data_IF_901123323658
#
_entry.id   IF_901123323658
#
_cell.length_a   1.000
_cell.length_b   1.000
_cell.length_c   1.000
_cell.angle_alpha   90.00
_cell.angle_beta   90.00
_cell.angle_gamma   90.00
#
_symmetry.space_group_name_H-M   'P 1'
#
loop_
_entity.id
_entity.type
_entity.pdbx_description
1 polymer ?
#
# COMPACT_ATOMS: atom_id res chain seq x y z
N UNK A 1 -0.66 -1.76 24.79
CA UNK A 1 -0.49 -0.40 23.89
C UNK A 1 -0.17 -1.26 22.41
N UNK A 2 -1.46 -1.22 21.58
CA UNK A 2 -0.82 -1.59 19.85
C UNK A 2 -0.29 -0.36 19.13
N UNK A 3 0.79 -0.07 18.94
CA UNK A 3 1.25 0.89 18.11
C UNK A 3 1.26 -0.09 16.52
N UNK A 4 0.03 0.63 15.65
CA UNK A 4 -0.09 0.47 14.36
C UNK A 4 1.21 0.67 13.18
N UNK A 5 1.37 0.01 12.45
CA UNK A 5 2.09 0.42 11.34
C UNK A 5 2.34 2.05 10.89
N UNK A 6 1.38 2.59 11.06
CA UNK A 6 0.95 3.97 10.30
C UNK A 6 1.62 4.88 11.94
N UNK A 7 1.50 5.05 12.85
CA UNK A 7 1.64 5.44 14.13
C UNK A 7 3.21 5.05 14.01
N UNK A 8 3.92 4.36 13.68
CA UNK A 8 5.33 4.21 13.41
C UNK A 8 6.15 5.08 12.23
N UNK A 9 5.69 5.02 11.18
CA UNK A 9 6.03 5.67 9.77
C UNK A 9 5.43 7.05 10.01
N UNK A 10 4.42 7.56 10.78
CA UNK A 10 4.14 9.16 11.44
C UNK A 10 5.15 9.67 12.23
N UNK A 11 6.01 9.22 13.03
CA UNK A 11 6.78 9.34 13.77
C UNK A 11 8.25 9.69 13.37
N UNK A 12 8.21 9.05 12.19
CA UNK A 12 9.46 9.13 11.31
C UNK A 12 9.31 10.13 10.01
N UNK A 13 8.04 10.09 9.67
CA UNK A 13 7.93 11.24 7.65
C UNK A 13 7.75 12.71 8.51
N UNK A 14 7.86 13.20 10.32
CA UNK A 14 7.94 14.25 10.59
C UNK A 14 9.05 14.58 11.22
N UNK A 15 10.02 13.89 11.03
CA UNK A 15 11.36 14.07 11.23
C UNK A 15 12.12 14.14 10.41
N UNK A 16 11.90 13.72 9.03
CA UNK A 16 12.29 13.80 7.79
C UNK A 16 12.26 14.63 7.34
N UNK A 17 10.65 15.15 7.50
CA UNK A 17 10.47 16.18 6.35
C UNK A 17 11.08 17.98 7.31
N UNK A 18 10.85 17.68 8.42
CA UNK A 18 11.74 18.73 9.65
C UNK A 18 13.12 19.18 9.29
N UNK A 19 14.03 18.22 8.50
CA UNK A 19 15.26 18.39 8.65
C UNK A 19 15.93 18.34 6.76
N UNK A 20 14.60 18.44 5.76
CA UNK A 20 14.89 18.28 4.49
C UNK A 20 15.45 17.49 3.73
N UNK A 21 15.21 16.40 4.78
CA UNK A 21 15.46 14.94 3.73
C UNK A 21 13.99 13.96 3.13
N UNK A 22 14.35 14.07 1.99
CA UNK A 22 13.19 13.85 0.83
C UNK A 22 13.98 12.40 1.25
N UNK A 23 13.03 11.53 1.86
CA UNK A 23 13.08 9.96 1.76
C UNK A 23 13.26 9.02 0.80
N UNK A 24 12.83 9.88 -0.83
CA UNK A 24 12.06 9.64 -1.80
C UNK A 24 13.41 9.79 -2.46
N UNK A 25 14.08 10.85 -3.04
CA UNK A 25 14.98 11.24 -3.45
C UNK A 25 16.45 11.12 -2.90
N UNK A 26 16.89 10.72 -2.06
CA UNK A 26 18.12 10.47 -1.35
C UNK A 26 18.75 9.21 -1.45
N UNK A 27 19.95 9.07 -2.76
CA UNK A 27 19.88 7.87 -2.98
C UNK A 27 20.24 6.30 -1.70
N UNK A 28 20.38 6.59 -0.39
CA UNK A 28 20.53 5.76 0.50
C UNK A 28 19.91 5.29 1.20
N UNK A 29 18.42 4.61 1.02
CA UNK A 29 17.41 3.93 1.58
C UNK A 29 17.31 2.64 0.60
N UNK A 30 17.58 2.80 -0.79
CA UNK A 30 17.21 1.60 -1.74
C UNK A 30 18.22 0.21 -0.95
N UNK A 31 18.65 0.35 -0.35
CA UNK A 31 19.59 -1.24 0.76
C UNK A 31 19.22 -1.28 1.94
N UNK A 32 17.87 -0.55 2.77
CA UNK A 32 17.44 -1.01 3.76
C UNK A 32 16.22 -1.25 3.84
N UNK A 33 16.23 -2.49 4.44
CA UNK A 33 14.60 -3.38 4.50
C UNK A 33 14.34 -3.24 5.90
N UNK A 34 13.32 -3.43 6.51
CA UNK A 34 12.38 -3.38 7.64
C UNK A 34 11.59 -4.63 7.52
N UNK A 35 11.43 -5.41 8.64
CA UNK A 35 10.55 -6.55 8.78
C UNK A 35 9.45 -5.80 10.52
N UNK A 36 8.87 -6.53 10.45
CA UNK A 36 7.92 -6.65 11.99
C UNK A 36 7.79 -7.99 12.13
N UNK A 37 8.73 -7.91 13.62
CA UNK A 37 8.05 -9.97 13.90
C UNK A 37 7.59 -9.85 15.23
N UNK A 38 6.70 -10.63 15.86
CA UNK A 38 6.46 -10.51 17.07
C UNK A 38 7.54 -12.15 17.59
N UNK A 39 7.65 -11.86 18.67
CA UNK A 39 8.79 -12.97 19.80
C UNK A 39 7.87 -13.52 21.05
N UNK A 40 8.04 -14.80 21.43
CA UNK A 40 7.41 -14.80 22.88
C UNK A 40 9.08 -14.97 23.55
N UNK A 41 8.95 -13.89 24.81
CA UNK A 41 10.04 -14.25 25.90
C UNK A 41 9.62 -14.25 27.60
N UNK A 42 9.67 -15.11 27.59
CA UNK A 42 8.93 -15.54 29.20
C UNK A 42 7.64 -15.31 29.26
N UNK A 43 6.80 -16.42 28.52
CA UNK A 43 5.10 -16.23 27.68
C UNK A 43 4.61 -14.77 27.97
N UNK A 44 5.07 -13.71 27.53
CA UNK A 44 4.88 -12.85 26.79
C UNK A 44 5.02 -12.45 25.50
N UNK A 45 3.86 -12.41 24.92
CA UNK A 45 4.33 -11.45 23.22
C UNK A 45 5.07 -10.79 23.15
N UNK A 46 6.47 -10.36 23.00
CA UNK A 46 6.80 -9.29 22.46
C UNK A 46 7.25 -8.88 21.35
N UNK A 47 7.50 -8.04 20.70
CA UNK A 47 7.56 -6.99 19.08
C UNK A 47 9.36 -6.79 18.89
N UNK A 48 9.25 -6.87 17.70
CA UNK A 48 10.67 -6.56 17.32
C UNK A 48 10.59 -6.06 15.79
N UNK A 49 11.67 -4.70 15.49
CA UNK A 49 11.72 -4.36 14.33
C UNK A 49 13.34 -5.04 14.08
N UNK A 50 13.16 -5.91 12.74
CA UNK A 50 14.46 -6.02 12.19
C UNK A 50 14.56 -5.48 11.27
N UNK A 51 16.10 -5.16 10.64
CA UNK A 51 16.47 -3.87 9.56
C UNK A 51 17.66 -4.90 9.11
N UNK A 52 17.25 -5.08 7.72
CA UNK A 52 18.12 -5.43 6.78
C UNK A 52 18.88 -4.69 6.32
N UNK A 53 20.39 -4.40 5.66
CA UNK A 53 20.86 -3.40 5.24
C UNK A 53 22.69 -4.18 4.58
N UNK A 54 22.38 -3.72 2.86
CA UNK A 54 23.33 -4.09 2.46
C UNK A 54 24.29 -2.69 2.50
N UNK A 55 24.17 -1.83 2.98
CA UNK A 55 24.84 -0.40 3.18
C UNK A 55 26.20 -0.60 3.86
N UNK A 56 27.49 -0.40 3.14
CA UNK A 56 28.70 -0.75 4.12
C UNK A 56 29.04 0.52 5.25
N UNK A 57 28.19 1.70 5.41
CA UNK A 57 28.36 2.77 6.23
C UNK A 57 26.38 2.89 5.94
N UNK A 58 26.27 1.82 7.07
CA UNK A 58 24.98 2.51 8.39
C UNK A 58 25.32 4.14 8.45
N UNK A 59 24.29 5.01 7.85
CA UNK A 59 24.35 6.70 8.05
C UNK A 59 24.18 6.83 9.69
N UNK A 60 24.81 7.56 9.79
CA UNK A 60 24.21 8.55 11.11
C UNK A 60 22.96 8.94 11.28
N UNK A 61 22.39 9.47 10.24
CA UNK A 61 21.09 9.41 10.34
C UNK A 61 20.07 7.98 10.51
N UNK A 62 20.44 7.15 10.49
CA UNK A 62 19.67 5.22 10.62
C UNK A 62 19.73 4.94 12.38
N UNK A 63 21.06 5.46 12.48
CA UNK A 63 21.76 5.42 14.27
C UNK A 63 20.24 6.31 14.79
N UNK A 64 20.34 7.61 14.75
CA UNK A 64 19.84 8.56 15.44
C UNK A 64 17.59 8.70 15.24
N UNK A 65 17.45 7.48 13.80
CA UNK A 65 16.28 6.91 14.22
C UNK A 65 15.98 6.15 15.38
N UNK A 66 17.09 4.88 15.26
CA UNK A 66 16.88 3.96 16.03
C UNK A 66 17.27 4.42 17.57
N UNK A 67 17.58 5.10 18.08
CA UNK A 67 17.52 5.78 18.92
C UNK A 67 16.28 6.40 19.72
N UNK A 68 15.99 6.66 18.92
CA UNK A 68 14.19 8.14 18.93
C UNK A 68 13.03 6.75 19.13
N UNK A 69 13.36 5.96 18.49
CA UNK A 69 12.36 4.66 18.23
C UNK A 69 12.34 4.01 19.96
N UNK A 70 13.74 3.89 20.30
CA UNK A 70 13.91 3.62 21.84
C UNK A 70 13.73 4.51 22.70
N UNK A 71 13.90 5.05 22.83
CA UNK A 71 13.21 6.51 23.54
C UNK A 71 11.62 6.58 23.70
N UNK A 72 11.30 6.68 22.73
CA UNK A 72 9.60 6.61 22.79
C UNK A 72 9.47 5.27 22.92
N UNK A 73 10.00 3.90 22.88
CA UNK A 73 9.35 2.57 22.97
C UNK A 73 10.10 1.84 23.57
N UNK A 74 10.74 1.98 24.90
CA UNK A 74 11.26 1.71 25.63
C UNK A 74 11.24 -0.28 25.42
N UNK A 75 10.24 -0.94 25.59
CA UNK A 75 9.82 -1.71 25.49
C UNK A 75 10.01 -2.35 24.22
N UNK A 76 10.33 -2.24 22.81
CA UNK A 76 10.56 -2.01 21.77
C UNK A 76 11.80 -2.69 21.45
N UNK A 77 12.39 -4.10 21.18
CA UNK A 77 13.33 -4.79 21.00
C UNK A 77 14.14 -4.39 19.03
N UNK A 78 14.96 -3.84 18.69
CA UNK A 78 15.67 -3.66 17.43
C UNK A 78 16.63 -4.38 17.13
N UNK A 79 16.50 -5.13 16.28
CA UNK A 79 17.43 -6.31 15.68
C UNK A 79 18.04 -5.60 14.42
N UNK A 80 19.64 -6.03 14.18
CA UNK A 80 19.89 -5.49 13.11
C UNK A 80 20.41 -6.40 12.39
N UNK A 81 19.82 -6.76 10.93
CA UNK A 81 20.99 -8.12 10.36
C UNK A 81 22.02 -7.27 9.24
N UNK A 82 23.25 -7.87 9.55
CA UNK A 82 24.17 -7.24 8.30
C UNK A 82 25.30 -8.19 8.55
N UNK A 83 25.92 -7.96 6.91
CA UNK A 83 26.85 -9.10 6.74
C UNK A 83 28.05 -8.69 7.54
N UNK A 84 28.80 -9.83 8.10
CA UNK A 84 29.97 -9.80 8.80
C UNK A 84 30.77 -8.93 7.80
N UNK A 85 31.29 -8.32 6.98
CA UNK A 85 32.10 -7.81 6.42
C UNK A 85 32.15 -6.68 6.45
N UNK A 86 30.82 -5.99 6.59
CA UNK A 86 29.98 -4.57 6.83
C UNK A 86 30.46 -4.07 8.33
N UNK A 87 30.66 -4.78 9.22
CA UNK A 87 31.04 -4.62 10.79
C UNK A 87 32.23 -3.66 11.30
N UNK A 88 32.38 -2.27 10.85
CA UNK A 88 33.27 -1.46 11.55
C UNK A 88 33.61 -1.52 13.35
N UNK A 89 35.06 -1.91 13.61
CA UNK A 89 35.30 -1.71 14.80
C UNK A 89 34.87 -0.34 15.54
N UNK A 90 33.77 -0.65 16.82
CA UNK A 90 33.43 0.50 17.24
C UNK A 90 31.98 0.19 17.28
N UNK A 91 31.27 -0.16 16.00
CA UNK A 91 29.94 -0.37 15.98
C UNK A 91 29.09 -0.75 16.83
N UNK A 92 29.46 -2.47 17.14
CA UNK A 92 28.69 -3.02 17.53
C UNK A 92 28.87 -2.69 19.33
N UNK A 93 29.62 -1.48 20.02
CA UNK A 93 30.48 -1.47 21.00
C UNK A 93 28.91 -0.34 21.20
N UNK A 94 28.82 0.67 20.19
CA UNK A 94 27.36 1.63 20.24
C UNK A 94 26.07 1.51 20.15
N UNK A 95 26.13 0.33 19.20
CA UNK A 95 24.68 -0.05 18.99
C UNK A 95 24.29 -0.76 20.38
N UNK A 96 25.33 -1.41 20.86
CA UNK A 96 24.81 -1.85 22.62
C UNK A 96 24.61 -0.90 23.44
N UNK A 97 25.31 0.27 23.20
CA UNK A 97 24.76 1.47 24.34
C UNK A 97 23.96 1.68 23.50
N UNK A 98 23.13 1.83 22.75
CA UNK A 98 21.47 2.27 22.34
C UNK A 98 20.49 1.30 22.81
N UNK A 99 21.09 0.08 23.31
CA UNK A 99 20.25 -0.88 23.88
C UNK A 99 19.55 -1.66 22.82
N UNK A 100 19.87 -1.91 21.38
CA UNK A 100 20.23 -2.54 19.98
C UNK A 100 20.52 -4.27 20.14
N UNK A 101 20.05 -4.74 19.72
CA UNK A 101 20.64 -5.99 19.19
C UNK A 101 21.54 -6.15 17.79
N UNK A 102 21.78 -6.69 17.53
CA UNK A 102 22.93 -6.87 16.25
C UNK A 102 22.46 -8.28 15.98
N UNK A 103 22.66 -8.68 15.09
CA UNK A 103 22.14 -10.01 14.48
C UNK A 103 23.42 -10.31 13.19
N UNK A 104 24.51 -10.79 12.82
CA UNK A 104 25.39 -10.98 11.85
C UNK A 104 25.02 -12.41 10.95
N UNK A 105 24.50 -12.10 9.97
CA UNK A 105 24.63 -12.58 8.65
C UNK A 105 26.19 -13.47 8.32
N UNK A 106 26.42 -14.27 8.51
CA UNK A 106 27.32 -15.33 7.37
C UNK A 106 26.85 -16.73 6.83
N UNK A 107 26.95 -16.74 6.01
CA UNK A 107 27.02 -18.09 5.19
C UNK A 107 25.26 -18.37 5.36
N UNK A 108 24.37 -18.05 4.76
CA UNK A 108 22.86 -17.85 5.12
C UNK A 108 22.75 -18.05 6.93
N UNK A 109 23.41 -18.14 7.43
CA UNK A 109 23.23 -18.37 9.24
C UNK A 109 23.16 -17.10 9.96
N UNK A 110 21.71 -16.75 10.76
CA UNK A 110 22.10 -15.37 11.88
C UNK A 110 23.03 -15.85 13.05
N UNK A 111 23.35 -14.98 13.10
CA UNK A 111 24.26 -14.91 14.77
C UNK A 111 23.94 -13.57 15.67
N UNK A 112 23.70 -14.04 16.69
CA UNK A 112 23.46 -13.28 17.70
C UNK A 112 24.39 -12.56 18.39
N UNK A 113 24.98 -11.37 18.37
CA UNK A 113 26.34 -10.78 19.03
C UNK A 113 25.92 -10.48 20.42
N UNK A 114 25.95 -11.13 21.07
CA UNK A 114 26.37 -10.44 22.59
C UNK A 114 27.39 -9.92 22.98
N UNK A 115 28.39 -10.14 23.05
CA UNK A 115 29.95 -9.92 23.37
C UNK A 115 30.80 -9.81 22.24
N UNK A 116 31.69 -8.51 22.32
CA UNK A 116 32.38 -8.24 20.91
C UNK A 116 33.90 -9.40 20.88
N UNK A 117 34.40 -9.75 21.88
CA UNK A 117 35.22 -10.74 22.18
C UNK A 117 34.96 -11.92 21.28
N UNK A 118 33.66 -12.37 21.03
CA UNK A 118 33.51 -13.50 20.22
C UNK A 118 33.64 -13.57 18.95
N UNK A 119 34.13 -11.95 18.32
CA UNK A 119 33.90 -12.62 16.88
C UNK A 119 34.96 -12.30 16.83
N UNK A 120 36.24 -12.17 17.28
CA UNK A 120 37.86 -12.17 17.26
C UNK A 120 38.63 -13.53 17.29
N UNK A 121 37.31 -14.76 18.09
CA UNK A 121 38.13 -15.86 18.77
C UNK A 121 37.44 -17.08 18.52
N UNK A 122 36.22 -17.49 17.82
CA UNK A 122 35.51 -18.30 18.24
C UNK A 122 35.52 -19.20 16.97
N UNK A 123 35.65 -20.90 17.59
CA UNK A 123 34.98 -21.79 16.36
C UNK A 123 33.20 -22.20 16.25
N UNK A 124 32.56 -21.08 15.49
CA UNK A 124 31.11 -21.01 15.21
C UNK A 124 30.17 -22.27 15.78
N UNK A 125 31.07 -23.52 15.52
CA UNK A 125 30.09 -24.78 15.61
C UNK A 125 29.31 -25.12 17.07
N UNK A 126 30.45 -24.34 17.91
CA UNK A 126 29.90 -24.66 19.40
C UNK A 126 28.83 -24.13 20.32
N UNK A 127 28.22 -22.25 19.41
CA UNK A 127 27.60 -21.64 19.35
C UNK A 127 26.07 -21.96 18.50
N UNK A 128 26.70 -22.63 17.33
CA UNK A 128 25.04 -23.23 16.41
C UNK A 128 24.32 -24.49 17.50
N UNK A 129 25.54 -25.15 18.30
CA UNK A 129 24.07 -25.79 19.28
C UNK A 129 23.97 -25.57 20.47
N UNK A 130 24.40 -24.50 20.66
CA UNK A 130 23.62 -23.68 22.22
C UNK A 130 22.46 -23.22 22.04
N UNK A 131 22.03 -22.11 20.44
CA UNK A 131 20.91 -21.29 20.17
C UNK A 131 19.90 -22.00 19.46
N UNK A 132 20.73 -22.72 18.87
CA UNK A 132 19.13 -23.44 17.99
C UNK A 132 17.44 -23.51 18.61
N UNK A 133 17.56 -23.71 20.04
CA UNK A 133 16.12 -24.07 20.92
C UNK A 133 15.25 -22.48 21.52
N UNK A 134 15.66 -21.59 20.17
CA UNK A 134 14.96 -20.40 20.76
C UNK A 134 14.05 -20.29 19.15
N UNK A 135 13.85 -20.54 17.98
CA UNK A 135 13.57 -20.27 16.90
C UNK A 135 13.01 -21.05 16.21
N UNK A 136 11.90 -21.35 15.55
CA UNK A 136 11.40 -21.67 14.54
C UNK A 136 10.47 -21.01 13.83
N UNK A 137 11.32 -21.54 12.41
CA UNK A 137 11.08 -20.82 11.14
C UNK A 137 9.94 -20.52 11.07
N UNK A 138 9.14 -19.34 10.35
CA UNK A 138 7.75 -19.16 9.99
C UNK A 138 7.79 -19.72 8.84
N UNK A 139 6.63 -20.91 8.42
CA UNK A 139 6.87 -21.18 7.68
C UNK A 139 6.61 -20.54 6.68
N UNK A 140 7.27 -21.25 5.42
CA UNK A 140 7.20 -20.83 4.15
C UNK A 140 5.88 -21.05 3.31
N UNK A 141 4.58 -20.51 2.98
CA UNK A 141 3.66 -21.17 2.21
C UNK A 141 4.00 -21.50 0.90
N UNK A 142 3.66 -22.59 1.40
CA UNK A 142 3.42 -23.59 0.41
C UNK A 142 2.20 -23.53 -0.35
N UNK A 143 2.01 -23.31 -1.79
CA UNK A 143 1.30 -23.29 -2.48
C UNK A 143 0.73 -24.63 -2.98
N UNK A 144 -0.39 -25.88 -2.77
CA UNK A 144 -0.47 -27.06 -3.02
C UNK A 144 -0.41 -26.81 -4.37
N UNK A 145 -0.22 -27.88 -5.00
CA UNK A 145 0.25 -28.36 -6.52
C UNK A 145 -1.53 -28.61 -6.54
N UNK A 146 -1.87 -28.30 -7.74
CA UNK A 146 -3.22 -28.69 -7.63
C UNK A 146 -3.76 -30.55 -8.18
N UNK A 147 -5.01 -30.41 -7.87
CA UNK A 147 -5.55 -32.07 -8.08
C UNK A 147 -5.18 -31.92 -9.90
N UNK A 148 -5.09 -33.19 -9.99
CA UNK A 148 -5.04 -34.19 -11.41
C UNK A 148 -5.83 -33.44 -12.15
N UNK A 149 -7.36 -33.43 -11.57
CA UNK A 149 -8.79 -33.48 -12.42
C UNK A 149 -9.02 -31.34 -12.87
N UNK A 150 -7.91 -30.84 -13.02
CA UNK A 150 -8.14 -29.01 -13.15
C UNK A 150 -7.79 -29.40 -14.92
N UNK A 151 -7.23 -30.42 -15.18
CA UNK A 151 -6.31 -29.59 -16.74
C UNK A 151 -7.51 -29.65 -17.64
N UNK A 152 -8.61 -30.25 -17.92
CA UNK A 152 -9.79 -30.28 -18.64
C UNK A 152 -10.54 -28.84 -18.89
N UNK A 153 -10.48 -28.45 -17.92
CA UNK A 153 -10.81 -26.59 -17.21
C UNK A 153 -9.76 -26.01 -17.82
N UNK A 154 -8.78 -26.01 -17.55
CA UNK A 154 -7.45 -24.97 -18.44
C UNK A 154 -7.07 -25.56 -19.89
N UNK A 155 -7.39 -26.95 -20.20
CA UNK A 155 -7.49 -26.61 -21.60
C UNK A 155 -8.48 -25.84 -22.40
N UNK A 156 -9.77 -26.46 -22.30
CA UNK A 156 -10.93 -25.43 -22.59
C UNK A 156 -10.76 -23.71 -22.42
N UNK A 157 -10.57 -23.01 -21.41
CA UNK A 157 -10.12 -21.81 -20.92
C UNK A 157 -8.72 -21.57 -21.37
N UNK A 158 -8.03 -22.16 -22.24
CA UNK A 158 -6.63 -21.64 -22.58
C UNK A 158 -6.70 -20.52 -23.38
N UNK A 159 -7.28 -20.04 -24.00
CA UNK A 159 -7.65 -18.52 -24.47
C UNK A 159 -8.20 -17.16 -23.74
N UNK A 160 -9.13 -17.50 -22.92
CA UNK A 160 -9.87 -16.60 -22.12
C UNK A 160 -8.37 -16.30 -20.53
N UNK A 161 -7.84 -17.32 -20.52
CA UNK A 161 -6.63 -16.90 -19.44
C UNK A 161 -5.34 -16.16 -20.10
N UNK A 162 -4.75 -16.27 -21.15
CA UNK A 162 -3.97 -15.67 -22.12
C UNK A 162 -4.43 -14.41 -22.34
N UNK A 163 -5.67 -14.12 -23.04
CA UNK A 163 -6.08 -12.72 -22.84
C UNK A 163 -6.15 -11.99 -21.31
N UNK A 164 -6.48 -12.67 -20.31
CA UNK A 164 -6.52 -11.69 -18.98
C UNK A 164 -5.19 -11.41 -18.50
N UNK A 165 -4.43 -12.66 -18.59
CA UNK A 165 -2.64 -12.52 -18.55
C UNK A 165 -2.23 -11.37 -18.87
N UNK A 166 -2.36 -11.19 -20.62
CA UNK A 166 -1.98 -9.77 -21.08
C UNK A 166 -2.99 -8.35 -20.45
N UNK A 167 -3.89 -8.46 -20.60
CA UNK A 167 -5.28 -7.58 -19.86
C UNK A 167 -4.14 -7.01 -18.61
N UNK A 168 -3.82 -8.12 -17.69
CA UNK A 168 -3.37 -7.44 -15.91
C UNK A 168 -1.91 -7.53 -15.87
N UNK A 169 -1.10 -7.74 -17.15
CA UNK A 169 0.35 -7.68 -17.41
C UNK A 169 0.66 -6.53 -16.66
N UNK A 170 0.16 -5.34 -16.82
CA UNK A 170 0.61 -3.69 -15.88
C UNK A 170 0.45 -4.12 -14.78
N UNK A 171 -0.34 -5.09 -13.90
CA UNK A 171 -0.12 -4.86 -12.44
C UNK A 171 1.25 -5.34 -11.88
N UNK A 172 2.05 -5.89 -12.19
CA UNK A 172 3.09 -6.80 -12.47
C UNK A 172 2.92 -7.70 -11.18
N UNK A 173 3.78 -9.33 -11.36
CA UNK A 173 3.08 -10.73 -11.35
C UNK A 173 2.13 -11.38 -11.51
N UNK A 174 0.79 -10.67 -12.41
CA UNK A 174 -0.24 -11.59 -12.76
C UNK A 174 -0.21 -11.81 -14.13
N UNK A 175 0.23 -13.05 -14.31
CA UNK A 175 0.86 -14.03 -15.55
C UNK A 175 -0.16 -15.05 -15.44
N UNK A 176 -0.28 -15.56 -16.61
CA UNK A 176 -0.91 -16.86 -16.40
C UNK A 176 -0.81 -17.80 -15.53
N UNK A 177 0.34 -18.83 -14.75
CA UNK A 177 0.65 -19.26 -13.68
C UNK A 177 -0.25 -18.63 -12.70
N UNK A 178 0.32 -17.38 -12.34
CA UNK A 178 -0.41 -16.37 -10.70
C UNK A 178 -2.13 -16.86 -11.38
N UNK A 179 -2.76 -16.56 -12.38
CA UNK A 179 -4.19 -16.92 -12.61
C UNK A 179 -4.79 -18.49 -12.25
N UNK A 180 -3.86 -18.92 -12.92
CA UNK A 180 -3.92 -20.61 -12.66
C UNK A 180 -4.41 -21.17 -11.25
N UNK A 181 -2.88 -20.53 -10.53
CA UNK A 181 -2.80 -20.69 -9.19
C UNK A 181 -3.99 -20.33 -8.36
N UNK A 182 -4.33 -18.77 -8.46
CA UNK A 182 -5.74 -18.34 -8.03
C UNK A 182 -6.79 -18.90 -8.03
N UNK A 183 -7.49 -19.30 -9.27
CA UNK A 183 -8.05 -19.99 -9.69
C UNK A 183 -8.32 -21.67 -9.34
N UNK A 184 -7.04 -22.17 -8.92
CA UNK A 184 -6.84 -23.31 -8.53
C UNK A 184 -7.53 -23.29 -6.65
N UNK A 185 -7.24 -21.90 -6.12
CA UNK A 185 -8.04 -22.20 -4.76
C UNK A 185 -9.96 -22.15 -4.64
N UNK A 186 -10.21 -21.74 -5.89
CA UNK A 186 -12.00 -22.73 -6.30
C UNK A 186 -12.22 -24.12 -6.48
N UNK A 187 -12.79 -24.38 -5.43
CA UNK A 187 -13.40 -25.61 -5.15
C UNK A 187 -14.75 -26.04 -6.73
N UNK A 188 -14.29 -27.09 -7.48
CA UNK A 188 -15.03 -27.83 -8.53
C UNK A 188 -15.49 -26.77 -9.33
N UNK A 189 -16.67 -26.56 -9.76
CA UNK A 189 -17.57 -25.65 -10.56
C UNK A 189 -17.56 -24.14 -10.32
N UNK A 190 -16.71 -24.02 -9.22
CA UNK A 190 -16.93 -22.40 -8.50
C UNK A 190 -15.38 -21.78 -9.49
N UNK A 191 -14.70 -22.52 -9.80
CA UNK A 191 -13.60 -21.75 -11.01
C UNK A 191 -14.12 -20.88 -12.07
N UNK A 192 -15.36 -21.71 -12.97
CA UNK A 192 -15.73 -20.88 -13.70
C UNK A 192 -16.49 -19.75 -12.93
N UNK A 193 -16.97 -19.49 -11.96
CA UNK A 193 -17.23 -18.03 -11.16
C UNK A 193 -16.47 -17.62 -11.06
N UNK A 194 -15.22 -17.91 -10.54
CA UNK A 194 -13.82 -17.45 -10.30
C UNK A 194 -13.31 -16.62 -11.49
N UNK A 195 -13.32 -17.55 -12.96
CA UNK A 195 -12.84 -17.23 -14.42
C UNK A 195 -13.82 -16.00 -14.76
N UNK A 196 -15.05 -16.14 -14.49
CA UNK A 196 -16.14 -14.95 -15.08
C UNK A 196 -16.03 -13.56 -13.95
N UNK A 197 -15.63 -13.43 -12.74
CA UNK A 197 -15.22 -12.55 -11.79
C UNK A 197 -13.67 -11.90 -12.45
N UNK A 198 -12.72 -12.32 -12.78
CA UNK A 198 -11.90 -11.79 -13.42
C UNK A 198 -12.24 -11.32 -14.75
N UNK A 199 -13.02 -11.82 -15.53
CA UNK A 199 -13.40 -11.05 -16.75
C UNK A 199 -14.54 -9.68 -16.61
N UNK A 200 -15.06 -9.94 -15.48
CA UNK A 200 -15.65 -8.40 -15.10
C UNK A 200 -14.96 -7.45 -14.43
N UNK A 201 -14.29 -7.83 -13.84
CA UNK A 201 -13.18 -6.93 -12.87
C UNK A 201 -13.25 -5.58 -13.66
N UNK A 202 -13.45 -4.14 -13.41
CA UNK A 202 -13.18 -2.83 -13.97
C UNK A 202 -11.92 -2.85 -13.67
N UNK A 203 -11.00 -3.14 -14.34
CA UNK A 203 -9.62 -2.55 -14.89
C UNK A 203 -9.24 -1.33 -15.52
N UNK A 204 -8.37 -0.59 -14.89
CA UNK A 204 -7.86 0.61 -15.17
C UNK A 204 -6.14 0.36 -15.34
N UNK A 205 -5.66 -0.26 -16.45
CA UNK A 205 -5.12 0.31 -17.22
C UNK A 205 -4.06 1.72 -17.07
N UNK A 206 -2.65 2.12 -17.62
CA UNK A 206 -2.35 3.40 -17.49
C UNK A 206 -3.05 4.15 -18.43
N UNK A 207 -3.26 3.17 -19.80
CA UNK A 207 -4.25 4.43 -21.03
C UNK A 207 -5.25 5.19 -20.15
N UNK A 208 -6.48 4.07 -19.52
CA UNK A 208 -6.83 4.86 -18.95
C UNK A 208 -6.89 5.46 -18.05
N UNK A 209 -6.61 5.45 -16.82
CA UNK A 209 -5.92 6.13 -15.91
C UNK A 209 -5.76 7.94 -16.97
N UNK A 210 -4.60 7.55 -17.50
CA UNK A 210 -3.97 8.67 -18.07
C UNK A 210 -5.23 9.70 -19.01
N UNK A 211 -6.39 8.88 -19.50
CA UNK A 211 -7.67 9.61 -20.16
C UNK A 211 -8.02 9.89 -18.96
N UNK A 212 -8.48 9.28 -18.28
CA UNK A 212 -9.76 9.61 -16.84
C UNK A 212 -8.85 11.03 -16.33
N UNK A 213 -7.44 11.03 -16.25
CA UNK A 213 -6.81 11.92 -15.57
C UNK A 213 -6.48 13.63 -16.58
N UNK A 214 -7.20 13.29 -17.60
CA UNK A 214 -7.42 14.30 -18.69
C UNK A 214 -8.64 14.65 -18.68
N UNK A 215 -9.55 13.80 -19.01
CA UNK A 215 -10.87 14.39 -18.41
C UNK A 215 -11.22 15.06 -17.15
N UNK A 216 -10.48 14.59 -15.39
CA UNK A 216 -10.55 15.25 -14.68
C UNK A 216 -10.68 16.82 -14.76
N UNK A 217 -8.98 17.48 -15.85
CA UNK A 217 -8.79 18.62 -15.80
C UNK A 217 -9.90 19.37 -17.01
N UNK A 218 -10.04 18.78 -17.92
CA UNK A 218 -11.45 19.39 -18.65
C UNK A 218 -12.44 19.34 -18.11
N UNK A 219 -13.05 18.83 -17.01
CA UNK A 219 -13.79 18.35 -16.42
C UNK A 219 -13.57 20.29 -15.43
N UNK A 220 -12.42 20.06 -14.28
CA UNK A 220 -12.18 21.26 -14.06
C UNK A 220 -12.82 22.24 -15.04
N UNK A 221 -11.66 22.60 -15.82
CA UNK A 221 -12.05 23.75 -16.22
C UNK A 221 -13.77 24.13 -16.91
N UNK A 222 -14.14 23.30 -17.54
CA UNK A 222 -15.67 23.68 -17.49
C UNK A 222 -16.50 24.08 -16.31
N UNK A 223 -15.94 23.54 -14.89
CA UNK A 223 -16.57 24.13 -13.91
C UNK A 223 -16.31 25.53 -13.55
N UNK A 224 -14.81 25.64 -13.51
CA UNK A 224 -14.40 27.06 -13.28
C UNK A 224 -14.07 27.65 -14.92
N UNK A 225 -15.15 29.07 -15.05
CA UNK A 225 -15.72 29.44 -16.30
C UNK A 225 -14.16 30.15 -16.27
N UNK A 226 -13.41 30.50 -15.38
CA UNK A 226 -11.96 31.27 -15.62
C UNK A 226 -10.79 30.57 -16.08
N UNK A 227 -11.07 29.24 -16.61
CA UNK A 227 -10.05 28.74 -16.88
C UNK A 227 -9.22 28.28 -15.86
N UNK A 228 -8.06 28.59 -16.14
CA UNK A 228 -6.89 28.11 -14.37
C UNK A 228 -6.46 28.92 -14.22
N UNK A 229 -6.77 30.24 -14.16
CA UNK A 229 -6.01 31.30 -13.39
C UNK A 229 -6.94 31.13 -11.91
N UNK A 230 -6.55 31.39 -10.96
CA UNK A 230 -6.70 31.01 -9.80
C UNK A 230 -6.65 29.26 -9.52
N UNK A 231 -6.91 28.77 -9.81
CA UNK A 231 -6.55 27.23 -9.59
C UNK A 231 -5.41 26.49 -9.58
N UNK A 232 -4.87 25.60 -8.36
CA UNK A 232 -4.61 25.09 -7.80
C UNK A 232 -4.85 23.21 -7.35
N UNK A 233 -3.82 22.56 -7.44
CA UNK A 233 -3.95 21.19 -7.60
C UNK A 233 -2.90 21.04 -6.35
N UNK A 234 -3.52 19.70 -5.66
CA UNK A 234 -3.18 19.61 -4.49
C UNK A 234 -3.77 17.57 -4.36
N UNK A 235 -2.73 16.91 -3.52
CA UNK A 235 -2.84 15.63 -3.45
C UNK A 235 -3.63 15.35 -2.35
N UNK A 236 -4.94 14.78 -2.49
CA UNK A 236 -5.85 14.37 -1.08
C UNK A 236 -4.56 12.87 0.14
N UNK A 237 -4.67 13.71 1.27
CA UNK A 237 -3.84 12.90 1.92
C UNK A 237 -3.02 13.57 2.12
N UNK A 238 -1.79 12.67 3.25
CA UNK A 238 -0.66 12.89 3.86
C UNK A 238 0.42 12.56 2.47
N UNK A 239 1.52 12.89 2.00
CA UNK A 239 2.76 12.48 1.70
C UNK A 239 3.03 11.18 1.68
N UNK A 240 3.14 10.32 0.80
CA UNK A 240 3.75 8.83 0.62
C UNK A 240 2.48 7.96 0.30
N UNK A 241 0.76 8.45 0.17
CA UNK A 241 0.07 7.72 -0.10
C UNK A 241 -0.29 7.86 -1.70
N UNK A 242 -1.43 7.32 -2.29
CA UNK A 242 -1.79 6.88 -3.47
C UNK A 242 -2.04 8.64 -3.92
N UNK A 243 -2.39 9.17 -3.13
CA UNK A 243 -2.81 10.68 -3.50
C UNK A 243 -1.50 11.61 -4.36
N UNK A 244 -0.51 11.38 -3.67
CA UNK A 244 0.66 11.53 -4.46
C UNK A 244 1.24 10.99 -5.93
N UNK A 245 1.07 9.86 -5.57
CA UNK A 245 1.25 9.27 -6.86
C UNK A 245 0.21 9.91 -8.30
N UNK A 246 -0.97 9.90 -7.93
CA UNK A 246 -2.12 10.47 -8.70
C UNK A 246 -1.83 12.12 -9.10
N UNK A 247 -1.29 12.58 -8.03
CA UNK A 247 -1.26 14.24 -8.43
C UNK A 247 0.19 14.03 -9.40
N UNK A 248 1.34 12.96 -9.47
CA UNK A 248 2.42 13.24 -10.29
C UNK A 248 1.98 12.75 -11.93
N UNK A 249 1.22 11.53 -11.88
CA UNK A 249 0.53 11.14 -13.10
C UNK A 249 -0.45 12.69 -13.61
N UNK A 250 -1.12 12.92 -13.13
CA UNK A 250 -1.84 13.86 -13.27
C UNK A 250 -1.29 14.77 -14.31
N UNK A 251 -0.06 15.34 -13.25
CA UNK A 251 1.02 16.42 -13.83
C UNK A 251 1.25 15.50 -15.32
N UNK A 252 1.66 14.59 -15.65
CA UNK A 252 2.03 14.01 -16.82
C UNK A 252 1.19 13.79 -17.82
N UNK A 253 -0.01 13.32 -17.27
CA UNK A 253 -0.84 13.02 -18.34
C UNK A 253 -1.74 14.81 -19.23
N UNK A 254 -1.22 15.27 -18.48
CA UNK A 254 -1.49 16.94 -18.66
C UNK A 254 -0.77 17.84 -19.65
N UNK A 255 0.34 17.25 -19.70
CA UNK A 255 2.15 18.01 -20.01
C UNK A 255 2.19 19.01 -19.37
N UNK A 256 1.93 19.33 -17.71
CA UNK A 256 2.34 20.31 -16.63
C UNK A 256 3.48 20.03 -15.88
N UNK A 257 4.16 19.10 -16.44
CA UNK A 257 5.49 18.88 -16.22
C UNK A 257 6.62 20.04 -16.24
N UNK A 258 6.67 20.32 -16.40
CA UNK A 258 7.62 21.57 -16.86
C UNK A 258 7.73 22.75 -15.56
N UNK A 259 8.51 23.20 -15.58
CA UNK A 259 8.73 24.16 -14.34
C UNK A 259 7.87 25.70 -14.19
N UNK A 260 7.12 25.92 -15.36
CA UNK A 260 5.86 26.89 -15.64
C UNK A 260 4.96 26.76 -14.78
N UNK A 261 4.63 25.35 -14.73
CA UNK A 261 3.34 25.10 -13.94
C UNK A 261 3.71 24.88 -12.61
N UNK A 262 4.82 24.56 -11.97
CA UNK A 262 5.14 24.12 -10.53
C UNK A 262 4.08 24.99 -9.71
N UNK A 263 4.12 25.99 -9.78
CA UNK A 263 3.37 27.05 -8.89
C UNK A 263 1.76 26.75 -8.71
N UNK A 264 1.51 25.91 -9.97
CA UNK A 264 0.07 25.31 -9.71
C UNK A 264 0.08 24.09 -8.38
N UNK A 265 0.75 23.64 -8.36
CA UNK A 265 1.20 22.41 -7.76
C UNK A 265 1.48 22.87 -6.09
N UNK A 266 0.49 22.79 -5.01
CA UNK A 266 0.56 23.43 -3.98
C UNK A 266 0.56 22.08 -2.76
N UNK A 267 1.21 22.21 -2.13
CA UNK A 267 1.40 21.34 -0.68
C UNK A 267 0.44 21.89 0.29
N UNK A 268 -0.22 20.75 1.27
CA UNK A 268 -1.04 21.93 2.42
C UNK A 268 -0.13 22.58 3.42
N UNK A 269 0.69 22.73 3.55
CA UNK A 269 1.52 24.23 4.19
C UNK A 269 1.40 25.27 3.07
N UNK A 270 1.12 25.14 1.60
CA UNK A 270 1.26 26.09 1.02
C UNK A 270 -0.21 27.05 0.84
N UNK A 271 -1.27 26.74 1.50
CA UNK A 271 -2.62 26.69 1.44
C UNK A 271 -2.95 28.35 2.19
N UNK A 272 -1.73 28.41 3.52
CA UNK A 272 -2.09 29.83 4.16
C UNK A 272 -1.30 31.23 3.04
N UNK A 273 -0.64 30.86 2.00
CA UNK A 273 0.48 31.50 1.31
C UNK A 273 -0.56 31.53 -0.27
N UNK A 274 -1.94 31.14 -0.38
CA UNK A 274 -2.97 31.25 -1.61
C UNK A 274 -3.77 32.62 -1.73
N UNK A 275 -4.01 33.35 -2.70
CA UNK A 275 -4.66 34.41 -2.99
C UNK A 275 -5.95 33.90 -2.78
N UNK A 276 -6.61 35.16 -1.83
CA UNK A 276 -8.43 35.28 -1.87
C UNK A 276 -9.15 34.31 -3.17
N UNK A 277 -10.12 34.35 -3.13
CA UNK A 277 -10.97 33.50 -4.18
C UNK A 277 -10.31 32.12 -4.78
N UNK A 278 -9.05 31.43 -4.65
CA UNK A 278 -7.96 30.31 -5.27
C UNK A 278 -9.23 29.62 -4.50
N UNK A 279 -9.04 28.35 -5.95
CA UNK A 279 -9.85 27.29 -5.73
C UNK A 279 -8.60 26.17 -5.63
N UNK A 280 -8.72 25.44 -4.60
CA UNK A 280 -7.60 24.15 -4.76
C UNK A 280 -8.53 23.04 -4.85
N UNK A 281 -7.87 22.12 -5.97
CA UNK A 281 -8.51 20.76 -6.56
C UNK A 281 -7.35 20.03 -6.02
N UNK A 282 -8.38 19.11 -4.87
CA UNK A 282 -7.83 17.57 -4.02
C UNK A 282 -7.84 16.59 -5.11
N UNK A 283 -6.45 15.67 -5.73
CA UNK A 283 -6.94 14.53 -6.54
C UNK A 283 -6.36 13.19 -5.40
N UNK A 284 -7.33 12.60 -5.66
CA UNK A 284 -6.62 10.45 -5.60
C UNK A 284 -7.53 10.17 -6.86
N UNK A 285 -7.12 8.26 -6.45
CA UNK A 285 -7.74 7.95 -7.02
C UNK A 285 -9.25 6.77 -7.04
N UNK A 286 -9.32 6.94 -5.73
CA UNK A 286 -10.46 6.30 -5.55
C UNK A 286 -11.24 6.83 -4.63
N UNK A 287 -12.94 7.19 -4.54
CA UNK A 287 -13.37 7.77 -3.05
C UNK A 287 -14.13 6.24 -2.95
N UNK A 288 -14.20 5.58 -2.30
CA UNK A 288 -14.71 4.60 -1.40
C UNK A 288 -16.10 5.21 -0.82
N UNK A 289 -16.07 5.12 0.73
CA UNK A 289 -17.01 6.04 1.67
C UNK A 289 -16.83 7.37 1.77
N UNK A 290 -16.15 7.65 1.28
CA UNK A 290 -15.75 9.44 1.90
C UNK A 290 -15.16 9.73 2.87
N UNK A 291 -15.19 9.01 3.60
CA UNK A 291 -13.92 8.98 5.06
C UNK A 291 -12.96 10.03 5.45
N UNK A 292 -12.05 9.20 4.48
CA UNK A 292 -10.67 9.65 4.33
C UNK A 292 -10.50 11.08 4.02
N UNK A 293 -11.67 11.31 2.79
CA UNK A 293 -11.62 12.61 2.05
C UNK A 293 -12.52 13.49 3.09
N UNK A 294 -13.20 12.87 3.81
CA UNK A 294 -13.92 13.87 5.13
C UNK A 294 -12.80 14.77 6.10
N UNK A 295 -12.29 13.43 6.41
CA UNK A 295 -11.07 13.79 7.60
C UNK A 295 -10.39 14.69 7.52
N UNK A 296 -9.78 14.44 6.46
CA UNK A 296 -8.70 15.52 5.31
C UNK A 296 -9.31 16.58 5.32
N UNK A 297 -10.49 16.89 4.95
CA UNK A 297 -11.34 18.32 4.54
C UNK A 297 -11.47 18.71 6.30
N UNK A 298 -11.79 18.31 6.77
CA UNK A 298 -11.68 18.66 8.17
C UNK A 298 -10.90 19.38 8.69
N UNK A 299 -9.49 18.53 8.16
CA UNK A 299 -8.01 19.44 9.05
C UNK A 299 -7.89 20.37 8.40
N UNK A 300 -7.91 20.84 7.08
CA UNK A 300 -8.15 21.64 5.77
C UNK A 300 -8.69 22.92 6.58
N UNK A 301 -10.19 22.48 6.62
CA UNK A 301 -11.13 23.65 7.28
C UNK A 301 -10.61 24.32 9.23
N UNK A 302 -9.74 23.70 9.39
CA UNK A 302 -9.47 24.29 10.68
C UNK A 302 -7.99 25.07 10.18
N UNK A 303 -7.62 25.10 8.93
CA UNK A 303 -6.09 26.07 8.87
C UNK A 303 -6.26 26.45 7.39
N UNK A 304 -7.73 26.61 7.21
CA UNK A 304 -8.22 27.44 5.99
C UNK A 304 -8.39 28.70 5.71
N UNK A 305 -7.57 29.19 4.81
CA UNK A 305 -7.39 30.87 4.77
C UNK A 305 -8.96 30.95 4.30
N UNK A 306 -9.43 32.35 4.69
CA UNK A 306 -10.58 32.83 4.70
C UNK A 306 -10.91 32.97 2.80
N UNK A 307 -11.52 33.05 2.16
CA UNK A 307 -11.79 32.90 0.97
C UNK A 307 -11.46 31.87 -0.16
N UNK A 308 -10.69 30.94 0.18
CA UNK A 308 -9.88 29.98 -0.76
C UNK A 308 -10.81 28.91 -0.49
N UNK A 309 -11.54 28.35 -1.67
CA UNK A 309 -12.35 27.15 -2.13
C UNK A 309 -11.69 25.59 -2.40
N UNK A 310 -11.97 24.42 -1.84
CA UNK A 310 -12.07 23.62 -1.74
C UNK A 310 -12.60 22.03 -2.77
N UNK A 311 -12.02 21.60 -3.62
CA UNK A 311 -12.83 20.57 -4.51
C UNK A 311 -12.20 19.86 -4.45
N UNK A 312 -12.86 18.12 -5.16
CA UNK A 312 -12.27 16.73 -4.95
C UNK A 312 -12.16 16.73 -6.52
N UNK A 313 -11.27 16.21 -7.12
CA UNK A 313 -11.41 15.63 -8.22
C UNK A 313 -10.69 13.85 -7.99
N UNK A 314 -11.54 13.11 -8.63
CA UNK A 314 -11.13 11.41 -8.72
C UNK A 314 -11.33 10.68 -9.93
N UNK A 315 -10.72 9.79 -10.11
CA UNK A 315 -11.05 9.00 -11.02
C UNK A 315 -12.18 8.32 -10.79
N UNK A 316 -12.42 7.14 -9.88
CA UNK A 316 -13.23 6.46 -9.38
C UNK A 316 -13.93 7.13 -8.50
N UNK A 317 -15.54 6.75 -7.94
CA UNK A 317 -15.81 7.26 -6.51
C UNK A 317 -17.45 6.30 -6.69
N UNK A 318 -17.75 5.43 -5.48
CA UNK A 318 -19.03 5.31 -4.92
C UNK A 318 -20.02 6.42 -4.64
N UNK A 319 -20.97 6.23 -5.51
CA UNK A 319 -21.69 7.30 -5.50
C UNK A 319 -22.44 7.58 -3.90
N UNK A 320 -22.52 6.73 -3.30
CA UNK A 320 -22.68 7.10 -1.55
C UNK A 320 -21.19 7.96 -0.85
N UNK A 321 -20.57 7.58 -0.82
CA UNK A 321 -19.45 8.04 -0.66
C UNK A 321 -19.16 9.40 -1.14
N UNK A 322 -19.52 10.07 -2.35
CA UNK A 322 -19.16 11.20 -2.84
C UNK A 322 -20.71 11.90 -2.23
N UNK A 323 -21.92 11.51 -2.30
CA UNK A 323 -23.31 12.23 -2.00
C UNK A 323 -22.99 12.65 0.20
N UNK A 324 -22.03 12.01 0.55
CA UNK A 324 -21.60 12.52 2.14
C UNK A 324 -20.44 13.28 1.99
N UNK A 325 -20.08 13.31 1.16
CA UNK A 325 -18.62 14.52 1.01
C UNK A 325 -19.56 15.85 0.46
N UNK A 326 -20.45 15.66 -0.63
CA UNK A 326 -21.23 16.85 -1.42
C UNK A 326 -22.21 17.07 -0.02
N UNK A 327 -22.88 16.68 0.78
CA UNK A 327 -23.96 17.16 1.80
C UNK A 327 -22.82 17.91 3.16
N UNK A 328 -21.39 17.74 2.78
CA UNK A 328 -20.58 18.67 3.60
C UNK A 328 -20.32 20.01 3.09
N UNK A 329 -20.97 19.86 1.84
CA UNK A 329 -20.69 21.46 0.82
C UNK A 329 -19.29 21.35 0.23
N UNK A 330 -19.11 20.15 0.08
CA UNK A 330 -17.61 20.32 -0.55
C UNK A 330 -17.81 19.53 -2.39
N UNK A 331 -17.84 20.30 -3.30
CA UNK A 331 -17.38 19.67 -5.10
C UNK A 331 -17.23 18.59 -4.97
N UNK A 332 -17.43 17.77 -5.71
CA UNK A 332 -16.37 16.13 -5.95
C UNK A 332 -17.02 16.22 -7.78
N UNK A 333 -15.93 15.92 -8.15
CA UNK A 333 -15.51 15.72 -9.95
C UNK A 333 -15.20 14.09 -9.51
N UNK A 334 -16.09 13.58 -10.85
CA UNK A 334 -16.01 12.11 -10.80
C UNK A 334 -15.56 11.62 -12.41
N UNK A 335 -14.51 11.07 -12.77
CA UNK A 335 -14.70 10.34 -14.07
C UNK A 335 -15.54 9.37 -14.23
N UNK A 336 -15.52 8.41 -13.15
CA UNK A 336 -16.62 7.12 -13.00
C UNK A 336 -17.09 7.23 -11.90
N UNK A 337 -18.42 7.36 -11.74
CA UNK A 337 -19.18 6.90 -10.51
C UNK A 337 -19.52 5.37 -10.34
N UNK A 338 -19.70 4.98 -9.68
CA UNK A 338 -19.94 3.54 -8.81
C UNK A 338 -21.23 3.44 -8.54
N UNK A 339 -22.31 3.24 -9.22
CA UNK A 339 -23.86 2.85 -8.27
C UNK A 339 -23.76 1.51 -7.75
N UNK A 340 -25.01 1.31 -7.60
CA UNK A 340 -25.18 -0.27 -6.75
C UNK A 340 -25.25 -0.70 -8.18
N UNK A 341 -25.35 -1.19 -9.10
CA UNK A 341 -25.38 -1.96 -10.05
C UNK A 341 -23.80 -2.48 -10.38
N UNK A 342 -22.76 -1.66 -9.64
CA UNK A 342 -21.48 -1.37 -9.54
C UNK A 342 -20.88 -2.26 -8.36
N UNK A 343 -21.90 -2.89 -7.82
CA UNK A 343 -21.50 -3.19 -6.09
C UNK A 343 -21.39 -4.84 -6.28
N UNK A 344 -20.67 -5.16 -6.00
CA UNK A 344 -20.57 -7.48 -6.68
C UNK A 344 -21.76 -7.95 -5.71
N UNK A 345 -22.09 -7.36 -4.71
CA UNK A 345 -22.99 -8.27 -4.03
C UNK A 345 -24.48 -7.10 -4.37
N UNK A 346 -24.79 -6.43 -4.28
CA UNK A 346 -25.48 -5.82 -4.43
C UNK A 346 -26.80 -6.44 -5.31
N UNK A 347 -28.12 -6.48 -4.97
CA UNK A 347 -29.23 -6.77 -5.75
C UNK A 347 -29.14 -6.60 -7.01
N UNK A 348 -28.94 -4.94 -7.23
CA UNK A 348 -28.95 -4.55 -8.95
C UNK A 348 -27.75 -4.85 -9.68
N UNK A 349 -26.76 -5.58 -9.19
CA UNK A 349 -25.75 -6.33 -10.22
C UNK A 349 -26.52 -7.19 -10.92
N UNK A 350 -26.13 -7.09 -11.63
CA UNK A 350 -27.48 -8.05 -13.02
C UNK A 350 -26.10 -9.44 -13.71
N UNK A 351 -24.81 -8.81 -13.41
CA UNK A 351 -23.46 -10.08 -14.00
C UNK A 351 -23.63 -10.80 -13.26
N UNK A 352 -23.84 -11.38 -12.07
CA UNK A 352 -23.51 -12.23 -11.41
C UNK A 352 -25.41 -13.21 -10.74
N UNK A 353 -25.64 -14.18 -10.47
CA UNK A 353 -26.67 -14.57 -10.02
C UNK A 353 -26.41 -14.40 -8.92
N UNK A 354 -27.74 -14.65 -8.39
CA UNK A 354 -27.94 -15.35 -6.41
C UNK A 354 -26.86 -15.93 -5.87
N UNK A 355 -26.47 -17.29 -6.82
CA UNK A 355 -26.10 -18.44 -6.48
C UNK A 355 -24.48 -18.17 -6.19
N UNK A 356 -24.16 -17.25 -7.53
CA UNK A 356 -23.03 -16.82 -7.82
C UNK A 356 -22.20 -15.73 -7.10
N UNK A 357 -23.11 -15.12 -6.37
CA UNK A 357 -22.76 -13.78 -5.50
C UNK A 357 -23.01 -14.60 -4.07
N UNK A 358 -23.34 -15.68 -3.47
CA UNK A 358 -23.60 -16.25 -2.44
C UNK A 358 -22.14 -17.10 -2.18
N UNK A 359 -21.74 -17.90 -3.32
CA UNK A 359 -20.41 -18.43 -3.63
C UNK A 359 -19.33 -17.51 -3.76
N UNK A 360 -19.32 -16.48 -4.34
CA UNK A 360 -18.16 -15.36 -4.06
C UNK A 360 -17.93 -14.44 -2.38
N UNK A 361 -19.13 -14.55 -2.05
CA UNK A 361 -19.29 -14.21 -0.47
C UNK A 361 -18.69 -14.76 0.51
N UNK A 362 -18.36 -16.09 0.30
CA UNK A 362 -18.41 -16.97 1.04
C UNK A 362 -16.62 -17.62 1.29
N UNK A 363 -16.10 -17.06 -0.02
CA UNK A 363 -14.67 -17.07 -0.53
C UNK A 363 -13.98 -15.76 0.34
N UNK A 364 -14.61 -14.59 0.11
CA UNK A 364 -14.01 -13.45 0.74
C UNK A 364 -14.47 -13.58 1.82
N UNK A 365 -14.97 -14.54 2.64
CA UNK A 365 -15.44 -14.35 4.16
C UNK A 365 -13.85 -15.26 4.64
N UNK A 366 -13.54 -16.41 3.48
CA UNK A 366 -12.16 -17.05 4.12
C UNK A 366 -11.07 -16.40 3.87
N UNK A 367 -11.08 -15.33 2.76
CA UNK A 367 -9.57 -13.99 2.48
C UNK A 367 -9.93 -13.26 4.20
N UNK A 368 -11.01 -12.68 4.67
CA UNK A 368 -10.34 -11.83 5.13
C UNK A 368 -11.94 -11.98 6.30
N UNK A 369 -11.86 -11.00 7.33
CA UNK A 369 -12.49 -10.88 8.10
C UNK A 369 -13.58 -8.95 7.79
N UNK A 370 -13.06 -8.46 6.37
CA UNK A 370 -13.35 -7.69 5.39
C UNK A 370 -14.15 -8.07 4.49
N UNK A 371 -15.18 -8.97 4.27
CA UNK A 371 -15.17 -9.56 2.64
C UNK A 371 -15.47 -9.12 1.86
N UNK A 372 -16.07 -7.78 2.08
CA UNK A 372 -17.04 -6.60 1.06
C UNK A 372 -15.83 -6.06 1.15
N UNK A 373 -14.66 -5.74 1.05
CA UNK A 373 -14.10 -4.29 1.19
C UNK A 373 -14.05 -3.26 2.14
N UNK A 374 -13.38 -2.36 2.33
CA UNK A 374 -13.41 -1.66 2.98
C UNK A 374 -14.61 -0.76 3.29
N UNK A 375 -15.82 -0.62 4.12
CA UNK A 375 -17.01 0.45 4.28
C UNK A 375 -18.34 -0.52 3.96
N UNK A 376 -17.85 -1.68 3.27
CA UNK A 376 -19.28 -2.78 2.34
C UNK A 376 -18.94 -1.83 0.78
N UNK A 377 -18.12 -1.93 0.47
CA UNK A 377 -17.59 -0.94 -1.29
C UNK A 377 -18.50 -2.24 -2.22
N UNK A 378 -17.82 -3.16 -1.54
CA UNK A 378 -18.38 -4.10 -2.67
C UNK A 378 -17.82 -4.18 -3.63
N UNK A 379 -16.44 -3.39 -3.97
CA UNK A 379 -16.21 -3.18 -5.37
C UNK A 379 -15.05 -4.42 -5.89
N UNK A 380 -15.20 -4.18 -7.44
CA UNK A 380 -14.19 -5.13 -8.12
C UNK A 380 -13.57 -4.34 -8.94
N UNK A 381 -12.60 -3.14 -8.63
CA UNK A 381 -12.13 -2.62 -9.07
C UNK A 381 -10.42 -2.80 -8.74
N UNK A 382 -9.80 -2.52 -10.01
CA UNK A 382 -8.28 -2.63 -10.02
C UNK A 382 -7.32 -1.81 -10.94
N UNK A 383 -6.56 -0.77 -10.33
CA UNK A 383 -5.45 0.03 -11.23
C UNK A 383 -4.59 -0.91 -11.10
N UNK A 384 -3.56 -0.66 -12.27
CA UNK A 384 -2.43 -0.77 -12.85
C UNK A 384 -1.05 -0.93 -11.64
N UNK A 385 -1.32 0.02 -10.70
CA UNK A 385 -0.41 0.47 -9.65
C UNK A 385 -0.73 -0.14 -8.41
N UNK A 386 -2.34 -0.02 -8.35
CA UNK A 386 -2.83 -0.58 -6.70
C UNK A 386 -3.82 -1.19 -6.47
N UNK A 387 -3.99 -2.15 -5.95
CA UNK A 387 -5.45 -2.34 -5.52
C UNK A 387 -6.37 -1.33 -4.55
N UNK A 388 -7.32 -0.69 -4.58
CA UNK A 388 -7.90 0.02 -3.38
C UNK A 388 -8.55 -0.85 -2.43
N UNK A 389 -8.51 -0.46 -1.41
CA UNK A 389 -8.78 -1.28 -0.01
C UNK A 389 -10.35 -1.56 -0.05
N UNK A 390 -10.96 -0.78 -0.72
CA UNK A 390 -13.13 -1.14 -1.08
C UNK A 390 -12.99 -2.38 -2.01
N UNK A 391 -12.04 -2.93 -3.09
CA UNK A 391 -12.28 -3.72 -3.59
C UNK A 391 -12.10 -5.04 -2.59
N UNK A 392 -12.89 -6.05 -3.41
CA UNK A 392 -13.58 -7.13 -2.31
C UNK A 392 -12.36 -8.20 -1.83
N UNK A 393 -12.32 -9.11 -1.25
CA UNK A 393 -11.25 -9.24 -0.24
C UNK A 393 -10.26 -10.63 -1.34
N UNK A 394 -11.24 -11.59 -1.87
CA UNK A 394 -10.96 -12.44 -2.61
C UNK A 394 -10.00 -11.86 -3.74
N UNK A 395 -9.95 -11.05 -4.38
CA UNK A 395 -8.97 -9.96 -5.02
C UNK A 395 -7.77 -9.76 -4.68
N UNK A 396 -7.68 -9.30 -3.31
CA UNK A 396 -6.66 -8.17 -3.11
C UNK A 396 -5.89 -8.84 -1.52
N UNK A 397 -6.79 -9.85 -0.64
CA UNK A 397 -6.36 -10.07 0.54
C UNK A 397 -5.55 -11.36 0.50
N UNK A 398 -4.61 -11.55 1.40
CA UNK A 398 -3.61 -12.37 1.74
C UNK A 398 -3.56 -13.18 3.53
N UNK A 399 -3.97 -14.09 3.24
CA UNK A 399 -3.69 -15.06 4.33
C UNK A 399 -3.37 -16.81 4.20
N UNK A 400 -3.44 -17.45 4.76
CA UNK A 400 -3.17 -19.08 5.35
C UNK A 400 -4.06 -19.34 4.20
N UNK A 401 -5.38 -19.47 4.00
CA UNK A 401 -6.14 -19.75 3.26
C UNK A 401 -6.08 -19.55 2.17
N UNK A 402 -6.15 -18.23 1.73
CA UNK A 402 -6.04 -17.63 0.52
C UNK A 402 -5.54 -16.51 0.15
N UNK A 403 -4.69 -16.64 -1.14
CA UNK A 403 -3.65 -15.67 -1.79
C UNK A 403 -4.79 -14.84 -2.96
N UNK A 404 -5.05 -13.35 -2.55
CA UNK A 404 -5.34 -12.68 -3.46
C UNK A 404 -4.49 -12.13 -4.69
N UNK A 405 -4.82 -12.39 -5.63
CA UNK A 405 -4.81 -12.13 -7.76
C UNK A 405 -4.06 -10.74 -7.38
N UNK A 406 -4.08 -9.72 -6.99
CA UNK A 406 -3.95 -8.15 -7.03
C UNK A 406 -3.91 -7.64 -5.36
N UNK A 407 -2.43 -8.42 -4.69
CA UNK A 407 -2.47 -8.15 -3.38
C UNK A 407 -2.01 -6.47 -3.53
N UNK A 408 -2.25 -5.75 -2.28
CA UNK A 408 -1.96 -4.45 -2.13
C UNK A 408 -0.74 -4.53 -1.04
N UNK A 409 0.06 -4.07 -2.11
CA UNK A 409 1.60 -3.30 -1.80
C UNK A 409 1.99 -2.55 -0.75
#
# INVERSE_FOLDING_TARGET
MTLSLDELIEVNSDFFDQRGYDVYRDYAFKEVGWTFSKYIEKNEEKRAVEVRTNDKKLPKLFIDVVQQMKDKHPSVKICIEVQKENIKKGYVAYLKKCGVSLLIIESNKVIPVDNLDEINNTNLESILQRQMNIYEPVHTLVIPSPPFDDEAFYAKHNKPLTELAEHFAQYGNVDRPAIRAWLNQFKGNHKEIGLKLLRAIKWYDKTRVNIGLQTLLNEVKRIESDGLEGIFFSSLGIAGKSGHEILTMFRRANGMSTRRYDEKFKYKTDFGLLPEDSTVILLDDFIGTGKQAFDYLKVIKEIRPDGVRFKLAVLVGCEEGIREIEKSGYTVITVDALSSRDKIFSRNNTEFTKKEKEVLKSYCQLATEYPTGYGDSQAYIVFHYRTPNNTISILRANNARWLGLFPRH
#
